data_IF_617927144933
#
_entry.id   IF_617927144933
#
_cell.length_a   1.000
_cell.length_b   1.000
_cell.length_c   1.000
_cell.angle_alpha   90.00
_cell.angle_beta   90.00
_cell.angle_gamma   90.00
#
_symmetry.space_group_name_H-M   'P 1'
#
loop_
_entity.id
_entity.type
_entity.pdbx_description
1 polymer ?
#
# COMPACT_ATOMS: atom_id res chain seq x y z
N UNK A 1 14.62 7.30 25.04
CA UNK A 1 14.62 5.35 24.85
C UNK A 1 15.22 5.07 23.52
N UNK A 2 15.61 4.26 23.68
CA UNK A 2 16.42 3.45 23.16
C UNK A 2 16.10 2.12 22.00
N UNK A 3 16.24 2.56 20.92
CA UNK A 3 15.85 1.27 19.72
C UNK A 3 17.20 0.02 19.37
N UNK A 4 17.04 -0.79 18.82
CA UNK A 4 17.83 -1.87 18.18
C UNK A 4 17.17 -1.64 16.86
N UNK A 5 18.53 -1.87 16.38
CA UNK A 5 18.16 -1.99 14.58
C UNK A 5 19.01 -3.71 14.06
N UNK A 6 18.06 -3.86 13.04
CA UNK A 6 18.80 -5.09 12.82
C UNK A 6 19.90 -5.44 12.53
N UNK A 7 20.37 -4.25 11.67
CA UNK A 7 21.98 -4.20 12.11
C UNK A 7 22.95 -4.38 13.22
N UNK A 8 22.09 -4.48 14.30
CA UNK A 8 22.47 -4.38 15.69
C UNK A 8 23.11 -3.34 15.96
N UNK A 9 23.11 -1.83 15.61
CA UNK A 9 23.27 -0.54 16.50
C UNK A 9 21.98 -0.41 17.40
N UNK A 10 22.41 0.21 18.22
CA UNK A 10 21.30 0.68 19.20
C UNK A 10 21.13 1.66 18.81
N UNK A 11 19.87 2.54 18.68
CA UNK A 11 19.80 3.83 18.06
C UNK A 11 18.95 5.26 19.09
N UNK A 12 19.32 6.41 19.11
CA UNK A 12 18.38 7.22 20.30
C UNK A 12 16.90 6.89 19.32
N UNK A 13 15.87 6.99 19.75
CA UNK A 13 14.69 6.99 19.35
C UNK A 13 14.00 8.21 18.56
N UNK A 14 14.62 9.61 19.17
CA UNK A 14 14.56 10.99 18.89
C UNK A 14 15.53 10.99 17.35
N UNK A 15 16.48 10.54 16.97
CA UNK A 15 17.18 10.59 16.16
C UNK A 15 16.41 9.49 14.74
N UNK A 16 15.85 8.33 15.73
CA UNK A 16 15.33 7.72 14.59
C UNK A 16 13.66 8.31 13.79
N UNK A 17 12.97 8.85 14.97
CA UNK A 17 11.91 9.42 14.70
C UNK A 17 12.29 11.00 13.42
N UNK A 18 13.74 11.48 13.79
CA UNK A 18 13.82 12.63 13.10
C UNK A 18 14.62 12.31 11.83
N UNK A 19 14.74 11.13 11.15
CA UNK A 19 15.49 10.10 10.03
C UNK A 19 14.12 9.18 9.63
N UNK A 20 12.81 10.14 9.67
CA UNK A 20 11.69 9.40 9.37
C UNK A 20 11.78 8.00 9.79
N UNK A 21 11.80 7.30 10.79
CA UNK A 21 12.09 5.82 11.03
C UNK A 21 12.88 4.92 10.50
N UNK A 22 14.17 5.83 9.83
CA UNK A 22 14.88 4.78 9.31
C UNK A 22 16.59 4.62 9.84
N UNK A 23 17.10 3.83 9.75
CA UNK A 23 18.13 3.42 10.54
C UNK A 23 19.35 4.42 10.03
N UNK A 24 20.17 5.48 11.00
CA UNK A 24 21.10 6.32 10.13
C UNK A 24 22.57 5.68 10.27
N UNK A 25 22.63 3.78 10.70
CA UNK A 25 23.86 3.58 10.35
C UNK A 25 23.67 2.53 9.27
N UNK A 26 22.60 2.24 9.14
CA UNK A 26 22.65 0.46 7.59
C UNK A 26 21.07 1.49 7.05
N UNK A 27 20.49 2.71 6.83
CA UNK A 27 19.61 2.86 5.83
C UNK A 27 17.77 1.84 6.13
N UNK A 28 18.49 1.07 7.08
CA UNK A 28 16.95 0.47 6.89
C UNK A 28 15.71 0.41 7.54
N UNK A 29 14.65 0.53 7.02
CA UNK A 29 13.10 1.16 7.31
C UNK A 29 12.50 0.47 8.33
N UNK A 30 12.54 1.36 9.47
CA UNK A 30 11.80 0.47 11.06
C UNK A 30 10.03 0.51 10.64
N UNK A 31 9.63 -0.58 10.89
CA UNK A 31 8.03 -0.28 10.53
C UNK A 31 7.84 0.99 11.43
N UNK A 32 6.63 1.33 10.93
CA UNK A 32 6.11 2.69 11.56
C UNK A 32 4.01 2.03 11.38
N UNK A 33 3.88 3.18 12.71
CA UNK A 33 2.60 3.21 12.77
C UNK A 33 1.63 3.82 11.71
N UNK A 34 0.36 3.78 11.61
CA UNK A 34 -0.35 4.61 10.83
C UNK A 34 -0.09 6.31 11.30
N UNK A 35 -0.17 6.69 12.29
CA UNK A 35 -0.35 8.02 12.54
C UNK A 35 1.20 8.60 12.40
N UNK A 36 2.34 7.92 12.56
CA UNK A 36 3.53 7.83 12.05
C UNK A 36 4.03 8.11 10.52
N UNK A 37 2.95 7.33 10.07
CA UNK A 37 3.24 7.22 8.58
C UNK A 37 2.25 8.75 8.02
N UNK A 38 1.22 8.99 8.45
CA UNK A 38 0.68 9.97 8.29
C UNK A 38 1.42 11.52 8.57
N UNK A 39 2.09 11.78 10.11
CA UNK A 39 2.63 12.35 10.06
C UNK A 39 4.47 12.75 9.60
N UNK A 40 4.92 11.98 8.63
CA UNK A 40 5.74 11.25 7.75
C UNK A 40 5.65 12.43 6.81
N UNK A 41 4.00 11.79 5.76
CA UNK A 41 3.78 11.93 4.73
C UNK A 41 3.08 13.35 4.41
N UNK A 42 2.15 13.59 5.53
CA UNK A 42 1.70 15.00 5.39
C UNK A 42 2.65 16.51 5.11
N UNK A 43 1.78 17.00 4.92
CA UNK A 43 2.26 18.81 5.07
C UNK A 43 2.30 18.93 6.62
N UNK A 44 3.45 19.74 7.42
CA UNK A 44 2.88 20.03 8.52
C UNK A 44 2.66 19.23 9.72
N UNK A 45 2.64 17.73 9.35
CA UNK A 45 2.32 16.87 9.95
C UNK A 45 -0.08 16.95 10.14
N UNK A 46 -0.51 17.94 9.48
CA UNK A 46 -1.60 18.77 9.34
C UNK A 46 -2.63 17.39 8.41
N UNK A 47 -3.12 16.62 9.15
CA UNK A 47 -4.32 15.19 8.64
C UNK A 47 -5.37 15.20 8.97
N UNK A 48 -6.66 15.12 8.52
CA UNK A 48 -8.02 14.53 9.35
C UNK A 48 -8.25 13.26 9.10
N UNK A 49 -8.57 12.54 10.22
CA UNK A 49 -8.88 11.09 9.93
C UNK A 49 -9.77 10.61 9.74
N UNK A 50 -10.56 9.85 8.51
CA UNK A 50 -11.71 9.82 8.30
C UNK A 50 -12.44 8.22 9.10
N UNK A 51 -13.54 8.66 9.10
CA UNK A 51 -14.18 7.56 10.22
C UNK A 51 -14.52 6.17 9.29
N UNK A 52 -14.10 5.36 9.94
CA UNK A 52 -14.30 3.72 8.98
C UNK A 52 -15.28 3.42 9.65
N UNK A 53 -16.02 2.36 8.95
CA UNK A 53 -17.59 1.51 9.38
C UNK A 53 -16.78 0.38 9.94
N UNK A 54 -16.89 -0.28 11.36
CA UNK A 54 -16.89 -1.28 12.06
C UNK A 54 -17.72 -2.61 12.40
N UNK A 55 -17.11 -3.43 11.38
CA UNK A 55 -18.21 -4.77 11.16
C UNK A 55 -17.94 -5.54 12.74
N UNK A 56 -19.20 -6.37 13.41
CA UNK A 56 -19.34 -6.81 14.22
C UNK A 56 -17.77 -7.69 13.90
N UNK A 57 -17.31 -7.77 15.41
CA UNK A 57 -16.32 -8.39 16.13
C UNK A 57 -16.56 -10.00 16.25
N UNK A 58 -15.53 -10.91 15.11
CA UNK A 58 -15.41 -12.47 15.60
C UNK A 58 -16.82 -13.14 15.38
N UNK A 59 -17.48 -12.72 13.69
CA UNK A 59 -18.67 -12.97 13.70
C UNK A 59 -18.68 -14.56 13.66
N UNK A 60 -17.18 -15.43 14.02
CA UNK A 60 -17.40 -16.87 13.35
C UNK A 60 -16.68 -17.68 15.24
N UNK A 61 -16.46 -16.64 15.97
CA UNK A 61 -16.00 -17.11 17.16
C UNK A 61 -14.90 -18.24 17.36
N UNK A 62 -13.86 -17.96 16.48
CA UNK A 62 -12.72 -18.35 15.90
C UNK A 62 -12.12 -18.62 17.66
N UNK A 63 -11.40 -19.75 17.81
CA UNK A 63 -10.48 -19.86 18.67
C UNK A 63 -9.42 -21.42 18.38
N UNK A 64 -8.36 -20.76 18.58
CA UNK A 64 -7.29 -21.85 18.58
C UNK A 64 -7.00 -21.69 19.90
N UNK A 65 -5.50 -21.40 20.12
CA UNK A 65 -4.77 -21.29 21.40
C UNK A 65 -4.83 -20.05 22.30
N UNK A 66 -5.72 -19.29 22.05
CA UNK A 66 -6.07 -18.25 22.38
C UNK A 66 -7.93 -17.62 21.29
N UNK A 67 -9.08 -17.16 22.20
CA UNK A 67 -10.10 -16.70 22.00
C UNK A 67 -9.36 -15.34 20.54
N UNK A 68 -10.43 -15.18 19.04
CA UNK A 68 -9.77 -14.38 18.70
C UNK A 68 -10.39 -12.72 19.02
N UNK A 69 -11.62 -12.74 19.79
CA UNK A 69 -11.97 -11.32 19.97
C UNK A 69 -11.21 -11.06 21.39
N UNK A 70 -10.26 -11.72 21.79
CA UNK A 70 -8.79 -11.32 23.08
C UNK A 70 -7.98 -10.77 22.31
N UNK A 71 -7.69 -11.59 20.80
CA UNK A 71 -6.35 -10.76 20.43
C UNK A 71 -7.07 -9.05 19.66
N UNK A 72 -8.04 -9.34 19.31
CA UNK A 72 -8.50 -8.08 18.88
C UNK A 72 -8.67 -6.77 19.81
N UNK A 73 -8.76 -7.50 21.24
CA UNK A 73 -8.81 -6.14 22.43
C UNK A 73 -7.13 -5.93 22.42
N UNK A 74 -6.83 -6.98 22.87
CA UNK A 74 -5.29 -6.84 23.02
C UNK A 74 -4.51 -5.72 21.89
N UNK A 75 -4.51 -6.00 20.40
CA UNK A 75 -4.13 -5.33 19.10
C UNK A 75 -4.69 -3.96 19.21
N UNK A 76 -6.17 -3.87 19.36
CA UNK A 76 -6.68 -2.36 19.92
C UNK A 76 -5.81 -1.62 20.94
N UNK A 77 -6.03 -2.33 22.39
CA UNK A 77 -4.97 -1.07 23.25
C UNK A 77 -3.83 -1.18 22.91
N UNK A 78 -2.57 -2.44 21.87
CA UNK A 78 -1.09 -1.76 21.84
C UNK A 78 -1.06 -0.59 20.80
N UNK A 79 -2.24 -0.56 19.64
CA UNK A 79 -2.04 0.35 18.86
C UNK A 79 -3.10 1.57 18.79
N UNK A 80 -3.60 1.33 19.50
CA UNK A 80 -4.87 2.34 19.70
C UNK A 80 -5.77 2.87 18.60
N UNK A 81 -5.93 1.73 17.84
CA UNK A 81 -6.80 1.67 16.59
C UNK A 81 -8.30 0.66 16.46
N UNK A 82 -8.67 1.15 15.95
CA UNK A 82 -9.61 -0.32 15.47
C UNK A 82 -9.15 -1.74 15.22
N UNK A 83 -9.10 -1.53 14.13
CA UNK A 83 -8.16 -2.08 13.01
C UNK A 83 -6.64 -2.00 12.20
N UNK A 84 -6.18 -2.44 11.68
CA UNK A 84 -4.85 -2.81 11.13
C UNK A 84 -4.82 -1.30 10.04
N UNK A 85 -6.27 -1.32 9.45
CA UNK A 85 -6.14 -0.31 8.56
C UNK A 85 -6.43 1.23 9.47
N UNK A 86 -6.05 2.54 8.85
CA UNK A 86 -6.48 4.23 9.05
C UNK A 86 -6.42 4.47 7.58
N UNK A 87 -7.34 5.68 7.29
CA UNK A 87 -7.55 6.12 6.59
C UNK A 87 -7.50 8.09 6.92
N UNK A 88 -6.53 8.55 6.31
CA UNK A 88 -6.68 10.20 6.28
C UNK A 88 -6.90 10.81 5.10
N UNK A 89 -6.95 11.94 5.03
CA UNK A 89 -6.71 12.72 3.92
C UNK A 89 -6.39 14.07 5.01
N UNK A 90 -5.13 14.92 3.70
CA UNK A 90 -4.46 15.65 4.04
C UNK A 90 -3.89 16.51 3.00
N UNK A 91 -2.47 17.59 2.95
CA UNK A 91 -2.42 17.83 1.46
C UNK A 91 -0.67 17.87 1.68
N UNK A 92 -0.10 16.48 0.46
CA UNK A 92 1.54 16.55 0.23
C UNK A 92 1.70 17.15 -0.84
N UNK A 93 2.98 18.25 -0.51
CA UNK A 93 3.21 19.51 -1.06
C UNK A 93 2.43 20.17 -2.08
N UNK A 94 1.62 20.36 -1.39
CA UNK A 94 0.20 21.01 -1.61
C UNK A 94 -0.88 20.55 -2.29
N UNK A 95 -0.31 19.74 -2.81
CA UNK A 95 -1.83 18.34 -3.38
C UNK A 95 -2.33 17.86 -2.02
N UNK A 96 -3.88 18.07 -2.70
CA UNK A 96 -5.02 16.99 -1.42
C UNK A 96 -5.11 15.71 -2.24
N UNK A 97 -4.68 14.79 -1.20
CA UNK A 97 -5.16 13.35 -0.99
C UNK A 97 -5.58 12.65 -0.29
N UNK A 98 -5.89 11.57 -0.54
CA UNK A 98 -6.46 10.64 0.29
C UNK A 98 -5.51 9.60 0.97
N UNK A 99 -5.12 9.22 1.95
CA UNK A 99 -4.00 8.08 2.32
C UNK A 99 -4.69 6.87 3.35
N UNK A 100 -4.38 6.08 2.76
CA UNK A 100 -4.47 4.73 3.44
C UNK A 100 -3.13 4.02 4.05
N UNK A 101 -3.15 3.77 5.58
CA UNK A 101 -2.03 3.18 5.81
C UNK A 101 -1.88 2.01 6.52
N UNK A 102 -1.16 1.12 7.01
CA UNK A 102 -1.36 -0.12 7.81
C UNK A 102 -0.55 -0.64 8.65
N UNK A 103 -0.96 -0.40 10.20
CA UNK A 103 -0.29 -1.21 11.18
C UNK A 103 -0.12 -2.21 11.61
N UNK A 104 1.49 -2.82 10.87
CA UNK A 104 1.89 -4.49 11.35
C UNK A 104 1.57 -4.56 12.59
N UNK A 105 1.77 -3.56 13.32
CA UNK A 105 1.72 -4.49 15.24
C UNK A 105 0.04 -4.97 15.40
N UNK A 106 -0.95 -4.70 14.61
CA UNK A 106 -2.76 -5.10 14.55
C UNK A 106 -2.30 -6.29 14.07
N UNK A 107 -2.35 -7.09 14.98
CA UNK A 107 -1.92 -9.22 14.36
C UNK A 107 -1.59 -9.07 12.75
N UNK A 108 -0.19 -8.30 13.05
CA UNK A 108 0.53 -8.65 11.65
C UNK A 108 0.20 -7.63 10.53
N UNK A 109 -0.49 -6.87 10.81
CA UNK A 109 -1.43 -6.21 9.66
C UNK A 109 -2.44 -6.90 8.76
N UNK A 110 -2.76 -7.84 9.16
CA UNK A 110 -3.72 -8.69 8.49
C UNK A 110 -4.64 -8.24 8.01
N UNK A 111 -5.14 -8.62 7.14
CA UNK A 111 -6.75 -7.77 6.39
C UNK A 111 -7.87 -8.52 6.55
N UNK A 112 -8.75 -8.06 7.39
CA UNK A 112 -10.25 -8.80 7.61
C UNK A 112 -11.06 -7.61 7.34
N UNK A 113 -12.50 -8.24 7.64
CA UNK A 113 -13.63 -6.95 7.33
C UNK A 113 -13.28 -5.68 7.52
N UNK A 114 -13.16 -5.24 8.61
CA UNK A 114 -12.62 -3.97 9.25
C UNK A 114 -11.69 -3.21 8.10
N UNK A 115 -10.43 -3.98 8.31
CA UNK A 115 -9.63 -3.15 6.99
C UNK A 115 -10.42 -2.93 5.33
N UNK A 116 -10.74 -4.27 5.54
CA UNK A 116 -11.71 -4.21 4.01
C UNK A 116 -12.70 -2.59 3.96
N UNK A 117 -13.43 -2.70 5.13
CA UNK A 117 -14.36 -1.31 4.96
C UNK A 117 -13.69 -0.48 5.05
N UNK A 118 -12.29 -0.04 5.79
CA UNK A 118 -11.46 1.20 5.53
C UNK A 118 -10.74 1.45 4.62
N UNK A 119 -10.45 0.14 3.43
CA UNK A 119 -10.31 0.62 1.91
C UNK A 119 -11.20 1.27 1.49
N UNK A 120 -12.40 0.15 1.45
CA UNK A 120 -13.18 0.60 0.74
C UNK A 120 -14.14 2.40 1.07
N UNK A 121 -13.96 2.77 2.33
CA UNK A 121 -14.13 4.21 2.46
C UNK A 121 -12.94 4.89 1.96
N UNK A 122 -11.95 4.74 2.39
CA UNK A 122 -11.06 5.51 1.42
C UNK A 122 -11.09 6.15 0.19
N UNK A 123 -11.27 4.60 -0.46
CA UNK A 123 -11.96 4.75 -1.80
C UNK A 123 -12.92 5.70 -2.12
N UNK A 124 -14.12 5.27 -1.53
CA UNK A 124 -15.24 6.45 -1.74
C UNK A 124 -14.89 8.08 -1.44
N UNK A 125 -14.10 8.02 -0.35
CA UNK A 125 -13.64 8.98 -0.01
C UNK A 125 -12.93 10.03 -1.39
N UNK A 126 -11.89 9.13 -1.58
CA UNK A 126 -11.16 10.15 -2.69
C UNK A 126 -12.00 10.12 -4.04
N UNK A 127 -13.19 9.41 -4.22
CA UNK A 127 -14.41 9.49 -5.93
C UNK A 127 -14.68 10.80 -5.28
N UNK A 128 -15.47 10.78 -3.95
CA UNK A 128 -16.58 11.61 -4.16
C UNK A 128 -15.80 13.15 -3.77
N UNK A 129 -14.47 13.19 -2.98
CA UNK A 129 -13.42 14.85 -3.49
C UNK A 129 -12.35 14.69 -4.47
N UNK A 130 -12.77 13.63 -5.51
CA UNK A 130 -11.39 14.15 -6.60
C UNK A 130 -10.39 13.81 -6.03
N UNK A 131 -9.94 13.26 -4.94
CA UNK A 131 -8.49 13.40 -4.59
C UNK A 131 -7.64 12.25 -5.14
N UNK A 132 -6.55 12.19 -5.38
CA UNK A 132 -5.54 10.58 -5.07
C UNK A 132 -5.52 9.99 -4.05
N UNK A 133 -5.68 8.74 -4.54
CA UNK A 133 -5.75 7.26 -3.51
C UNK A 133 -4.40 7.06 -3.45
N UNK A 134 -3.54 6.93 -2.53
CA UNK A 134 -2.16 6.69 -1.96
C UNK A 134 -2.37 5.28 -0.64
N UNK A 135 -2.35 4.33 -0.37
CA UNK A 135 -2.11 3.18 0.01
C UNK A 135 -0.69 2.54 0.70
N UNK A 136 -0.24 2.85 1.53
CA UNK A 136 0.90 2.32 2.35
C UNK A 136 0.72 0.58 2.89
N UNK A 137 1.20 0.03 2.33
CA UNK A 137 0.84 -1.61 2.86
C UNK A 137 2.21 -1.86 3.55
N UNK A 138 1.09 -2.89 4.86
CA UNK A 138 2.34 -3.51 5.68
C UNK A 138 1.33 -4.41 6.33
N UNK A 139 1.28 -5.97 5.85
CA UNK A 139 0.65 -6.69 5.87
C UNK A 139 1.58 -8.36 5.71
N UNK A 140 1.36 -8.92 6.87
CA UNK A 140 1.26 -10.63 6.32
C UNK A 140 0.45 -11.52 5.55
N UNK A 141 -0.63 -10.49 5.15
CA UNK A 141 -2.27 -11.43 4.16
C UNK A 141 -3.34 -10.49 4.81
N UNK A 142 -4.28 -11.78 4.38
CA UNK A 142 -5.55 -12.23 4.78
C UNK A 142 -5.55 -12.61 6.78
N UNK A 143 -6.65 -12.02 6.89
CA UNK A 143 -6.89 -12.39 8.78
C UNK A 143 -7.32 -14.25 8.91
N UNK A 144 -6.32 -14.80 9.07
CA UNK A 144 -6.69 -16.05 9.49
C UNK A 144 -8.49 -16.33 9.72
N UNK A 145 -8.61 -15.99 11.13
CA UNK A 145 -9.20 -15.79 12.32
C UNK A 145 -11.01 -15.20 11.63
N UNK A 146 -10.78 -14.51 10.49
CA UNK A 146 -12.20 -14.35 9.96
C UNK A 146 -12.14 -15.11 8.54
N UNK A 147 -11.57 -16.19 8.07
CA UNK A 147 -11.81 -17.42 7.49
C UNK A 147 -12.01 -16.84 5.72
N UNK A 148 -13.77 -17.15 5.50
CA UNK A 148 -14.02 -16.42 4.19
C UNK A 148 -13.91 -15.18 4.16
N UNK A 149 -14.49 -14.79 5.64
CA UNK A 149 -15.01 -13.42 5.21
C UNK A 149 -13.85 -12.39 5.12
N UNK A 150 -12.77 -12.45 5.31
CA UNK A 150 -10.94 -12.16 5.18
C UNK A 150 -11.42 -12.47 3.39
N UNK A 151 -10.85 -13.85 3.56
CA UNK A 151 -10.97 -13.66 1.77
C UNK A 151 -11.67 -13.01 0.92
N UNK A 152 -13.08 -12.78 0.93
CA UNK A 152 -13.70 -12.00 0.39
C UNK A 152 -13.73 -10.65 0.42
N UNK A 153 -12.65 -10.14 1.06
CA UNK A 153 -12.16 -9.24 0.88
C UNK A 153 -11.32 -8.59 -0.12
N UNK A 154 -10.73 -9.40 -0.87
CA UNK A 154 -9.75 -9.29 -1.94
C UNK A 154 -10.95 -8.82 -3.39
N UNK A 155 -11.89 -9.82 -3.26
CA UNK A 155 -12.91 -9.28 -4.24
C UNK A 155 -13.31 -7.54 -4.26
N UNK A 156 -13.36 -7.99 -2.73
CA UNK A 156 -14.35 -6.41 -2.85
C UNK A 156 -13.40 -5.22 -2.93
N UNK A 157 -12.08 -5.14 -2.50
CA UNK A 157 -11.40 -4.12 -2.98
C UNK A 157 -10.77 -4.32 -4.40
N UNK A 158 -10.73 -5.18 -5.16
CA UNK A 158 -11.02 -5.56 -6.40
C UNK A 158 -11.45 -3.88 -7.04
N UNK A 159 -12.72 -4.71 -6.75
CA UNK A 159 -14.17 -4.02 -7.10
C UNK A 159 -13.56 -1.99 -7.06
N UNK A 160 -13.19 -2.04 -5.83
CA UNK A 160 -13.29 -0.77 -5.19
C UNK A 160 -12.05 0.43 -5.83
N UNK A 161 -10.70 -0.50 -6.29
CA UNK A 161 -9.81 0.27 -7.38
C UNK A 161 -10.38 -0.11 -8.47
N UNK A 162 -11.23 -0.71 -9.28
CA UNK A 162 -11.90 -0.22 -10.47
C UNK A 162 -12.81 0.61 -10.78
N UNK A 163 -13.49 1.13 -9.35
CA UNK A 163 -14.46 2.32 -9.47
C UNK A 163 -13.18 3.45 -9.40
N UNK A 164 -12.01 3.85 -8.64
CA UNK A 164 -11.23 4.80 -8.93
C UNK A 164 -10.40 4.86 -10.10
N UNK A 165 -10.00 3.71 -11.06
CA UNK A 165 -10.04 3.85 -12.27
C UNK A 165 -11.26 4.23 -13.19
N UNK A 166 -12.44 4.09 -13.12
CA UNK A 166 -13.79 4.62 -13.82
C UNK A 166 -14.21 5.82 -13.35
N UNK A 167 -13.39 6.55 -12.10
CA UNK A 167 -13.67 7.71 -12.08
C UNK A 167 -12.10 8.90 -12.27
N UNK A 168 -11.12 7.78 -12.91
CA UNK A 168 -9.77 8.40 -13.39
C UNK A 168 -9.37 9.25 -12.25
N UNK A 169 -9.51 8.60 -10.64
CA UNK A 169 -8.57 8.87 -9.78
C UNK A 169 -7.23 8.08 -9.48
N UNK A 170 -6.28 8.65 -9.91
CA UNK A 170 -4.54 7.95 -9.38
C UNK A 170 -4.94 7.46 -8.28
N UNK A 171 -4.53 5.66 -8.20
CA UNK A 171 -4.24 4.84 -7.24
C UNK A 171 -2.80 4.85 -7.21
N UNK A 172 -1.89 4.75 -6.60
CA UNK A 172 -0.30 4.91 -5.87
C UNK A 172 -0.63 3.87 -4.51
N UNK A 173 0.37 2.91 -4.98
CA UNK A 173 0.71 2.06 -4.03
C UNK A 173 2.03 1.61 -3.37
N UNK A 174 2.25 1.73 -1.66
CA UNK A 174 3.84 2.05 -1.47
C UNK A 174 3.73 0.47 -0.37
N UNK A 175 4.51 -0.16 -1.23
CA UNK A 175 4.71 -1.67 -0.99
C UNK A 175 5.98 -1.32 0.32
N UNK A 176 5.80 -1.76 1.86
CA UNK A 176 6.45 -1.81 2.65
C UNK A 176 6.83 -2.80 3.64
N UNK A 177 7.58 -3.11 4.01
CA UNK A 177 8.77 -4.81 4.75
C UNK A 177 7.31 -4.87 6.20
N UNK A 178 6.91 -6.19 6.07
CA UNK A 178 6.30 -6.68 4.97
C UNK A 178 5.14 -6.50 3.81
N UNK A 179 5.00 -6.73 2.55
CA UNK A 179 3.88 -6.69 1.92
C UNK A 179 3.02 -8.18 0.97
N UNK A 180 2.29 -8.71 1.69
CA UNK A 180 2.20 -10.59 1.66
C UNK A 180 0.84 -10.57 1.39
N UNK A 181 0.83 -12.35 0.75
CA UNK A 181 -0.31 -13.07 0.82
C UNK A 181 -1.19 -12.57 -0.26
N UNK A 182 -2.93 -12.50 0.21
CA UNK A 182 -4.29 -11.91 -0.35
C UNK A 182 -3.78 -10.32 -0.55
N UNK A 183 -3.34 -9.94 0.32
CA UNK A 183 -3.14 -8.28 -0.17
C UNK A 183 -2.26 -7.64 -1.45
N UNK A 184 -0.82 -8.68 -1.73
CA UNK A 184 -0.67 -8.63 -2.84
C UNK A 184 -1.69 -8.96 -4.04
N UNK A 185 -1.55 -10.11 -3.44
CA UNK A 185 -2.73 -10.95 -4.53
C UNK A 185 -4.22 -10.21 -4.43
N UNK A 186 -4.25 -8.86 -4.40
CA UNK A 186 -5.47 -8.04 -4.33
C UNK A 186 -5.05 -7.23 -4.97
N UNK A 187 -5.74 -5.78 -4.09
CA UNK A 187 -6.09 -4.59 -4.84
C UNK A 187 -4.15 -4.01 -4.56
N UNK A 188 -3.24 -4.49 -3.36
CA UNK A 188 -1.51 -3.97 -3.84
C UNK A 188 -1.14 -3.87 -5.06
N UNK A 189 -1.58 -4.98 -5.66
CA UNK A 189 -0.78 -5.22 -7.54
C UNK A 189 -1.53 -4.20 -8.15
N UNK A 190 -2.87 -3.27 -7.61
CA UNK A 190 -3.64 -2.78 -8.72
C UNK A 190 -3.67 -1.61 -9.15
N UNK A 191 -2.45 -0.95 -8.52
CA UNK A 191 -2.12 0.50 -8.46
C UNK A 191 -1.40 1.19 -9.88
N UNK A 192 -2.22 2.21 -10.36
CA UNK A 192 -1.83 2.96 -11.71
C UNK A 192 0.22 2.97 -11.28
N UNK A 193 0.52 3.20 -9.90
CA UNK A 193 1.72 3.30 -10.29
C UNK A 193 2.43 2.35 -8.36
N UNK A 194 3.14 1.48 -8.26
CA UNK A 194 3.39 0.17 -7.41
C UNK A 194 5.04 0.92 -7.11
N UNK A 195 5.51 1.20 -5.97
CA UNK A 195 6.38 1.47 -5.54
C UNK A 195 7.11 0.85 -3.92
N UNK A 196 8.24 -0.14 -4.32
CA UNK A 196 8.65 -0.45 -3.05
C UNK A 196 9.34 0.02 -2.15
N UNK A 197 9.33 0.34 -0.83
CA UNK A 197 10.74 0.99 -0.07
C UNK A 197 11.79 -0.10 0.08
N UNK A 198 13.05 -0.05 0.00
CA UNK A 198 14.36 -0.62 -0.30
C UNK A 198 14.44 -1.81 0.61
N UNK A 199 14.80 -3.39 0.52
CA UNK A 199 14.63 -4.14 0.91
C UNK A 199 13.42 -4.99 1.45
N UNK A 200 12.05 -4.03 1.12
CA UNK A 200 10.85 -5.17 1.53
C UNK A 200 10.61 -6.31 0.84
N UNK A 201 10.17 -6.63 2.19
CA UNK A 201 9.45 -8.21 1.42
C UNK A 201 8.21 -8.15 0.73
N UNK A 202 8.12 -8.77 -0.65
CA UNK A 202 6.79 -7.65 -1.36
C UNK A 202 6.99 -9.35 -2.18
N UNK A 203 5.62 -10.44 -2.02
CA UNK A 203 5.50 -11.57 -3.33
C UNK A 203 3.71 -12.10 -2.14
N UNK A 204 3.60 -13.03 -3.06
CA UNK A 204 2.22 -14.03 -2.14
C UNK A 204 2.65 -15.13 -1.21
N UNK A 205 3.33 -16.28 -1.55
CA UNK A 205 3.66 -17.07 -0.58
C UNK A 205 4.68 -16.59 0.36
N UNK A 206 4.94 -16.57 1.20
CA UNK A 206 6.02 -16.10 2.58
C UNK A 206 7.73 -16.99 2.24
N UNK A 207 8.94 -16.68 1.86
CA UNK A 207 10.09 -17.59 1.56
C UNK A 207 9.86 -18.53 1.96
N UNK A 208 9.75 -18.91 3.78
CA UNK A 208 9.92 -20.16 4.25
C UNK A 208 9.08 -21.10 3.94
N UNK A 209 7.64 -20.51 4.04
CA UNK A 209 6.71 -21.55 3.19
C UNK A 209 6.97 -22.44 1.89
N UNK A 210 7.59 -21.16 0.79
CA UNK A 210 8.14 -22.43 -0.62
C UNK A 210 9.34 -22.84 -0.49
N UNK A 211 10.29 -22.18 0.23
CA UNK A 211 11.49 -23.36 0.79
C UNK A 211 11.02 -24.74 1.25
N UNK A 212 9.97 -24.44 2.23
CA UNK A 212 9.50 -26.30 2.70
C UNK A 212 8.70 -26.33 2.04
N UNK A 213 8.19 -26.29 1.01
CA UNK A 213 7.35 -26.82 0.09
C UNK A 213 8.10 -27.63 -0.94
N UNK A 214 9.31 -26.53 -1.51
CA UNK A 214 10.02 -27.07 -3.06
C UNK A 214 11.42 -27.88 -2.04
N UNK A 215 11.64 -27.94 -0.82
CA UNK A 215 12.88 -28.44 -0.20
C UNK A 215 14.21 -27.87 -1.02
N UNK A 216 13.95 -26.93 -1.13
CA UNK A 216 15.48 -25.63 -1.79
C UNK A 216 15.22 -24.62 -0.96
N UNK A 217 16.58 -24.22 -1.02
CA UNK A 217 16.99 -22.53 -0.74
C UNK A 217 16.80 -21.81 -1.42
N UNK A 218 16.00 -20.64 -1.28
CA UNK A 218 15.98 -19.52 -1.96
C UNK A 218 16.93 -18.65 -2.27
N UNK A 219 17.60 -17.75 -2.87
CA UNK A 219 18.32 -16.11 -3.15
C UNK A 219 17.73 -15.35 -2.02
N UNK A 220 19.27 -14.96 -1.63
CA UNK A 220 18.80 -14.03 -0.35
C UNK A 220 18.27 -12.83 -0.64
N UNK A 221 18.05 -11.99 -2.33
CA UNK A 221 17.67 -11.33 -2.48
C UNK A 221 15.94 -11.67 -3.10
N UNK A 222 15.26 -12.90 -3.16
CA UNK A 222 14.02 -13.22 -3.21
C UNK A 222 13.11 -12.69 -2.64
N UNK A 223 12.07 -11.82 -3.38
CA UNK A 223 10.61 -11.44 -3.13
C UNK A 223 11.30 -9.86 -2.19
N UNK A 224 12.45 -9.34 -2.73
CA UNK A 224 12.71 -8.24 -2.41
C UNK A 224 12.23 -7.05 -3.23
N UNK A 225 11.89 -5.61 -3.13
CA UNK A 225 11.44 -4.63 -3.93
C UNK A 225 12.38 -4.53 -5.26
N UNK A 226 13.87 -4.84 -5.08
CA UNK A 226 14.67 -4.40 -5.80
C UNK A 226 14.71 -5.60 -7.01
N UNK A 227 14.70 -7.08 -6.52
CA UNK A 227 14.21 -7.86 -7.44
C UNK A 227 13.02 -7.82 -8.50
N UNK A 228 11.82 -7.89 -7.79
CA UNK A 228 10.55 -7.28 -8.35
C UNK A 228 11.00 -6.14 -9.53
N UNK A 229 11.38 -5.04 -8.51
CA UNK A 229 11.64 -3.85 -9.74
C UNK A 229 12.07 -4.37 -10.84
N UNK A 230 13.56 -4.89 -10.82
CA UNK A 230 14.39 -5.52 -11.93
C UNK A 230 13.69 -6.77 -12.64
N UNK A 231 12.59 -7.56 -12.40
CA UNK A 231 11.59 -8.28 -12.93
C UNK A 231 10.41 -7.35 -13.71
N UNK A 232 9.87 -6.32 -13.24
CA UNK A 232 8.90 -5.63 -13.96
C UNK A 232 7.60 -5.60 -13.59
N UNK A 233 8.02 -5.99 -12.23
CA UNK A 233 6.40 -6.41 -11.13
C UNK A 233 6.23 -5.19 -10.34
N UNK A 234 7.34 -4.70 -9.78
CA UNK A 234 6.63 -3.43 -8.93
C UNK A 234 7.86 -1.70 -10.11
N UNK A 235 7.27 -0.54 -10.01
CA UNK A 235 7.53 0.41 -11.38
C UNK A 235 9.07 0.90 -10.16
N UNK A 236 8.52 1.51 -9.11
CA UNK A 236 10.23 2.25 -8.14
C UNK A 236 10.52 1.38 -7.25
N UNK A 237 11.51 1.61 -6.58
CA UNK A 237 12.21 1.38 -5.26
C UNK A 237 12.84 2.78 -4.57
N UNK A 238 12.16 3.19 -3.74
CA UNK A 238 12.45 4.61 -3.40
C UNK A 238 12.08 4.54 -1.61
N UNK A 239 13.60 5.07 -1.45
CA UNK A 239 13.46 5.34 0.28
C UNK A 239 12.50 6.51 0.52
N UNK A 240 12.36 6.06 1.71
CA UNK A 240 11.08 6.37 2.84
C UNK A 240 11.23 8.08 2.94
N UNK A 241 12.26 9.08 2.56
CA UNK A 241 12.65 10.20 2.93
C UNK A 241 12.52 11.13 1.70
N UNK A 242 12.51 9.86 0.05
CA UNK A 242 11.97 11.04 -1.16
C UNK A 242 10.55 10.23 -1.24
N UNK A 243 9.78 9.63 -0.42
CA UNK A 243 8.65 9.31 -1.36
C UNK A 243 7.55 10.62 -1.18
N UNK A 244 7.81 11.54 -0.71
CA UNK A 244 6.63 12.76 -0.47
C UNK A 244 6.83 13.31 -2.08
N UNK A 245 8.46 13.65 -2.36
CA UNK A 245 8.93 14.52 -3.29
C UNK A 245 8.33 13.37 -4.51
N UNK A 246 8.92 12.88 -4.85
CA UNK A 246 8.51 11.00 -5.60
C UNK A 246 6.70 11.49 -5.69
N UNK A 247 6.29 10.72 -5.22
CA UNK A 247 4.77 10.88 -5.32
C UNK A 247 4.03 12.17 -5.76
N UNK A 248 4.62 13.73 -5.32
CA UNK A 248 4.26 14.66 -5.17
C UNK A 248 4.71 14.71 -7.10
N UNK A 249 5.50 14.21 -7.56
CA UNK A 249 6.30 14.38 -9.09
C UNK A 249 4.98 13.59 -9.82
N UNK A 250 4.94 12.98 -9.98
CA UNK A 250 3.91 11.45 -10.26
C UNK A 250 2.30 11.95 -10.07
N UNK A 251 1.84 12.47 -9.19
CA UNK A 251 0.42 12.66 -8.95
C UNK A 251 0.63 14.44 -10.15
N UNK A 252 1.94 15.15 -10.12
CA UNK A 252 1.77 16.48 -10.93
C UNK A 252 1.23 16.10 -12.24
N UNK A 253 2.38 15.06 -12.59
CA UNK A 253 1.81 14.25 -14.30
C UNK A 253 0.60 13.91 -14.36
N UNK A 254 0.55 13.29 -13.29
CA UNK A 254 -0.89 12.15 -13.90
C UNK A 254 -2.26 13.30 -13.92
N UNK A 255 -2.37 14.16 -12.86
CA UNK A 255 -3.56 15.20 -12.74
C UNK A 255 -3.05 15.94 -13.76
N UNK A 256 -2.48 16.43 -14.21
CA UNK A 256 -2.38 17.26 -15.86
C UNK A 256 -2.55 16.67 -16.61
N UNK A 257 -2.20 15.23 -17.16
CA UNK A 257 -3.47 14.71 -18.04
C UNK A 257 -4.78 14.55 -17.76
N UNK A 258 -5.13 14.75 -17.02
CA UNK A 258 -6.37 14.61 -16.39
C UNK A 258 -7.32 16.02 -17.13
N UNK A 259 -6.68 17.08 -16.54
CA UNK A 259 -6.96 18.62 -16.87
C UNK A 259 -6.87 18.75 -18.46
N UNK A 260 -6.21 17.95 -19.71
CA UNK A 260 -5.75 18.24 -21.15
C UNK A 260 -6.63 16.83 -21.56
N UNK A 261 -7.67 16.40 -20.78
CA UNK A 261 -8.26 15.28 -21.91
C UNK A 261 -9.76 16.20 -21.88
N UNK A 262 -10.22 16.89 -20.51
CA UNK A 262 -11.12 17.95 -20.38
C UNK A 262 -11.90 18.81 -21.20
N UNK A 263 -9.98 19.45 -22.04
CA UNK A 263 -10.03 20.73 -22.87
C UNK A 263 -10.14 20.24 -24.12
N UNK A 264 -10.28 18.58 -24.49
CA UNK A 264 -9.92 18.38 -26.12
C UNK A 264 -11.74 17.98 -26.95
N UNK A 265 -12.52 17.95 -26.07
CA UNK A 265 -13.64 18.33 -26.81
C UNK A 265 -13.98 19.40 -27.83
N UNK A 266 -13.13 19.69 -28.41
CA UNK A 266 -13.75 20.54 -30.14
C UNK A 266 -12.21 21.00 -30.67
N UNK A 267 -12.53 20.40 -32.30
CA UNK A 267 -11.59 21.01 -33.35
C UNK A 267 -10.25 20.13 -33.40
N UNK A 268 -10.29 19.20 -33.69
CA UNK A 268 -8.73 18.86 -34.76
C UNK A 268 -8.69 17.41 -34.59
N UNK A 269 -9.58 16.58 -35.40
CA UNK A 269 -9.41 15.31 -36.02
C UNK A 269 -8.20 15.29 -36.92
N UNK A 270 -7.21 15.00 -36.62
CA UNK A 270 -5.91 14.50 -37.42
C UNK A 270 -6.06 12.86 -37.63
N UNK A 271 -6.59 12.75 -38.85
CA UNK A 271 -6.40 11.09 -39.17
C UNK A 271 -5.49 11.22 -39.82
N UNK A 272 -4.71 10.49 -39.24
CA UNK A 272 -3.44 9.23 -39.49
C UNK A 272 -3.63 8.23 -40.51
N UNK A 273 -3.80 8.42 -41.84
CA UNK A 273 -3.70 7.58 -42.77
C UNK A 273 -2.29 7.12 -42.71
N UNK A 274 -2.35 5.72 -41.65
CA UNK A 274 -1.00 4.83 -42.22
C UNK A 274 -1.16 4.34 -43.63
N UNK A 275 -0.29 4.19 -44.24
CA UNK A 275 -0.13 3.68 -45.49
C UNK A 275 0.73 2.75 -44.94
N UNK A 276 0.16 1.30 -45.03
CA UNK A 276 1.18 0.26 -45.21
C UNK A 276 1.77 -0.22 -46.34
N UNK A 277 3.14 -0.27 -46.38
CA UNK A 277 3.80 -0.62 -47.21
C UNK A 277 3.65 -1.99 -47.89
N UNK A 278 2.98 -1.96 -49.05
CA UNK A 278 2.67 -3.20 -50.13
C UNK A 278 3.80 -4.24 -50.03
N UNK A 279 3.46 -5.53 -49.79
CA UNK A 279 4.83 -6.63 -49.97
C UNK A 279 4.56 -6.87 -51.19
N UNK A 280 6.03 -6.98 -51.66
CA UNK A 280 6.15 -7.39 -53.05
C UNK A 280 6.50 -8.67 -53.21
N UNK A 281 5.72 -9.30 -53.75
CA UNK A 281 5.12 -10.87 -54.08
C UNK A 281 6.82 -11.62 -54.94
N UNK A 282 7.97 -12.37 -54.59
CA UNK A 282 8.04 -12.71 -55.30
C UNK A 282 8.73 -14.05 -54.74
N UNK A 283 8.49 -14.91 -55.65
CA UNK A 283 8.99 -16.62 -55.71
C UNK A 283 9.21 -17.24 -54.67
#
# INVERSE_FOLDING_TARGET
>A
MWSSCECKNVIYKEDLENNNYCCPKCGSHHKVTCNQRFEIFFDNKEYLLIETPLPKDDPLKFEDNKKYIERLKSARKITNQNDAVAIATGKVENIQVTVGAQDFRFIGGSFGAASGEAFIRGVQHAIDNKNPFIFFSCSGGQRMMESAIALMQMSRTVLAVHELKKNNIPFIVVMTNPTTGGVTASWASLGDILIGEPGATIGFAGKRVIEDTIRETLPEDFQTAEKLRDHGQIDLVVERKYLRSTISTLLTVLLKKAETQVNTDASNVVTLDRALPETSKAL
#
